data_IF_027505932719
#
_entry.id   IF_027505932719
#
_cell.length_a   1.000
_cell.length_b   1.000
_cell.length_c   1.000
_cell.angle_alpha   90.00
_cell.angle_beta   90.00
_cell.angle_gamma   90.00
#
_symmetry.space_group_name_H-M   'P 1'
#
loop_
_entity.id
_entity.type
_entity.pdbx_description
1 polymer ?
#
# COMPACT_ATOMS: atom_id res chain seq x y z
N UNK A 1 14.86 6.36 -5.38
CA UNK A 1 15.21 6.94 -4.30
C UNK A 1 16.63 7.39 -4.39
N UNK A 2 17.13 6.30 -4.42
CA UNK A 2 18.85 5.98 -4.40
C UNK A 2 20.05 6.88 -5.01
N UNK A 3 19.34 6.90 -6.11
CA UNK A 3 19.54 7.86 -7.34
C UNK A 3 19.36 9.30 -7.29
N UNK A 4 18.31 9.84 -7.16
CA UNK A 4 17.65 10.96 -6.48
C UNK A 4 18.61 11.76 -5.24
N UNK A 5 18.55 10.43 -4.26
CA UNK A 5 19.46 11.39 -3.04
C UNK A 5 21.24 11.52 -3.20
N UNK A 6 21.47 10.54 -3.89
CA UNK A 6 22.95 10.99 -4.59
C UNK A 6 23.19 12.07 -5.35
N UNK A 7 22.33 12.17 -6.65
CA UNK A 7 22.20 13.54 -7.48
C UNK A 7 22.15 14.53 -7.04
N UNK A 8 21.04 14.74 -5.42
CA UNK A 8 21.04 15.54 -5.01
C UNK A 8 22.26 16.32 -3.61
N UNK A 9 23.27 15.32 -3.78
CA UNK A 9 24.42 15.49 -3.56
C UNK A 9 24.76 14.60 -1.47
N UNK A 10 23.77 14.14 -1.23
CA UNK A 10 23.93 13.15 0.05
C UNK A 10 24.74 11.82 -0.13
N UNK A 11 25.54 11.32 0.74
CA UNK A 11 26.63 10.60 1.04
C UNK A 11 25.47 9.45 2.31
N UNK A 12 26.82 8.13 2.17
CA UNK A 12 26.24 7.17 2.80
C UNK A 12 24.94 7.04 2.87
N UNK A 13 24.28 6.52 1.46
CA UNK A 13 23.07 6.45 1.05
C UNK A 13 22.81 4.78 1.53
N UNK A 14 21.94 4.36 2.07
CA UNK A 14 21.25 3.40 2.96
C UNK A 14 20.17 3.12 2.05
N UNK A 15 19.75 1.57 1.57
CA UNK A 15 18.33 1.65 1.34
C UNK A 15 17.84 -0.08 1.30
N UNK A 16 16.83 0.34 2.43
CA UNK A 16 16.36 -1.24 3.00
C UNK A 16 14.83 -1.81 2.75
N UNK A 17 14.83 -2.43 2.24
CA UNK A 17 12.92 -2.64 2.14
C UNK A 17 12.41 -3.17 3.59
N UNK A 18 11.23 -2.80 3.77
CA UNK A 18 10.36 -3.31 4.78
C UNK A 18 9.07 -3.98 4.66
N UNK A 19 9.26 -5.36 4.59
CA UNK A 19 8.27 -5.98 4.47
C UNK A 19 7.58 -6.22 5.43
N UNK A 20 6.08 -6.33 4.97
CA UNK A 20 4.90 -5.94 5.79
C UNK A 20 3.75 -7.80 5.38
N UNK A 21 4.00 -8.73 6.46
CA UNK A 21 2.58 -9.89 6.01
C UNK A 21 2.64 -10.25 7.04
N UNK A 22 1.33 -10.26 6.91
CA UNK A 22 0.27 -10.49 7.88
C UNK A 22 -0.71 -11.73 7.35
N UNK A 23 -0.74 -12.80 7.99
CA UNK A 23 -1.71 -13.96 7.67
C UNK A 23 -2.60 -14.49 8.93
N UNK A 24 -3.30 -15.32 9.18
CA UNK A 24 -4.11 -15.28 10.09
C UNK A 24 -3.27 -16.03 11.33
N UNK A 25 -2.14 -15.94 11.37
CA UNK A 25 -1.32 -15.78 12.74
C UNK A 25 -1.06 -14.71 13.31
N UNK A 26 -1.75 -13.46 12.66
CA UNK A 26 -1.18 -11.68 12.57
C UNK A 26 -2.90 -11.11 12.43
N UNK A 27 -3.74 -11.78 13.24
CA UNK A 27 -5.30 -11.75 13.02
C UNK A 27 -5.28 -9.90 12.82
N UNK A 28 -5.03 -9.13 13.84
CA UNK A 28 -5.58 -8.11 13.87
C UNK A 28 -4.59 -6.80 13.49
N UNK A 29 -3.32 -7.31 12.86
CA UNK A 29 -2.49 -6.19 12.14
C UNK A 29 -2.42 -6.25 10.97
N UNK A 30 -3.43 -7.76 10.56
CA UNK A 30 -4.07 -8.12 8.74
C UNK A 30 -5.24 -7.25 8.54
N UNK A 31 -5.76 -6.98 9.93
CA UNK A 31 -7.07 -6.55 9.72
C UNK A 31 -7.20 -5.47 9.60
N UNK A 32 -6.49 -4.59 9.89
CA UNK A 32 -6.12 -3.11 10.57
C UNK A 32 -5.39 -2.46 9.33
N UNK A 33 -4.10 -3.61 8.71
CA UNK A 33 -3.99 -2.93 7.35
C UNK A 33 -4.89 -2.92 5.92
N UNK A 34 -5.68 -4.05 6.36
CA UNK A 34 -6.87 -4.21 5.27
C UNK A 34 -7.95 -3.25 5.14
N UNK A 35 -8.22 -2.57 6.27
CA UNK A 35 -9.15 -1.70 6.46
C UNK A 35 -8.19 -0.11 6.18
N UNK A 36 -7.75 -0.51 6.11
CA UNK A 36 -6.32 0.47 5.97
C UNK A 36 -6.46 0.88 4.24
N UNK A 37 -6.14 0.14 4.18
CA UNK A 37 -6.10 -0.08 2.53
C UNK A 37 -7.16 0.29 1.39
N UNK A 38 -8.13 -0.59 2.07
CA UNK A 38 -9.59 0.24 1.59
C UNK A 38 -9.79 1.40 1.75
N UNK A 39 -9.63 2.40 3.22
CA UNK A 39 -10.09 3.60 3.00
C UNK A 39 -8.96 4.54 1.89
N UNK A 40 -7.74 3.72 1.93
CA UNK A 40 -6.35 4.65 1.01
C UNK A 40 -7.01 4.04 -0.51
N UNK A 41 -7.39 3.06 -0.88
CA UNK A 41 -7.71 2.83 -2.28
C UNK A 41 -9.28 3.59 -2.72
N UNK A 42 -10.16 4.03 -1.76
CA UNK A 42 -11.14 5.01 -2.44
C UNK A 42 -11.24 6.35 -2.30
N UNK A 43 -10.19 6.66 -1.42
CA UNK A 43 -9.93 8.18 -1.39
C UNK A 43 -9.50 8.46 -2.86
N UNK A 44 -9.52 7.54 -3.47
CA UNK A 44 -8.90 7.85 -5.32
C UNK A 44 -10.32 7.87 -5.89
N UNK A 45 -11.47 7.74 -5.56
CA UNK A 45 -12.19 6.97 -6.51
C UNK A 45 -13.22 8.39 -7.49
N UNK A 46 -13.02 9.30 -6.40
CA UNK A 46 -13.27 10.45 -7.76
C UNK A 46 -12.37 10.82 -8.62
N UNK A 47 -11.20 11.24 -8.47
CA UNK A 47 -10.22 10.87 -9.31
C UNK A 47 -10.16 10.16 -10.54
N UNK A 48 -10.68 8.75 -10.25
CA UNK A 48 -10.21 7.85 -11.24
C UNK A 48 -11.70 8.12 -12.36
N UNK A 49 -12.65 8.26 -11.46
CA UNK A 49 -14.29 8.60 -12.36
C UNK A 49 -13.77 9.44 -13.53
N UNK A 50 -12.93 10.90 -12.74
CA UNK A 50 -13.07 12.29 -13.48
C UNK A 50 -12.20 11.75 -14.60
N UNK A 51 -11.22 10.88 -14.50
CA UNK A 51 -10.08 10.58 -15.33
C UNK A 51 -10.06 9.72 -16.56
N UNK A 52 -11.32 8.91 -16.36
CA UNK A 52 -12.07 7.72 -17.16
C UNK A 52 -11.16 6.56 -16.85
N UNK A 53 -10.35 6.04 -15.87
CA UNK A 53 -9.76 5.06 -15.16
C UNK A 53 -10.49 3.87 -15.08
N UNK A 54 -11.74 4.46 -14.55
CA UNK A 54 -12.50 2.87 -14.11
C UNK A 54 -14.02 3.69 -13.96
N UNK A 55 -15.05 2.56 -14.06
CA UNK A 55 -16.48 3.29 -14.51
C UNK A 55 -17.00 3.08 -12.62
N UNK A 56 -18.23 3.21 -12.32
CA UNK A 56 -18.96 3.10 -11.04
C UNK A 56 -19.01 1.72 -10.56
N UNK A 57 -19.93 1.03 -11.52
CA UNK A 57 -20.39 -0.49 -11.32
C UNK A 57 -18.69 -1.42 -11.35
N UNK A 58 -17.07 -1.29 -11.76
CA UNK A 58 -16.15 -1.72 -11.63
C UNK A 58 -15.56 -1.60 -10.26
N UNK A 59 -15.60 0.07 -10.18
CA UNK A 59 -15.49 0.08 -8.59
C UNK A 59 -16.13 -0.37 -7.41
N UNK A 60 -17.32 -0.74 -7.61
CA UNK A 60 -18.50 -0.97 -6.42
C UNK A 60 -17.89 -2.63 -6.39
N UNK A 61 -17.49 -3.55 -7.68
CA UNK A 61 -17.35 -4.77 -8.03
C UNK A 61 -15.95 -5.22 -6.76
N UNK A 62 -14.99 -4.16 -6.96
CA UNK A 62 -13.58 -3.96 -6.76
C UNK A 62 -14.16 -3.90 -5.01
N UNK A 63 -14.64 -3.03 -4.33
CA UNK A 63 -15.32 -2.71 -3.00
C UNK A 63 -15.59 -4.21 -2.74
N UNK A 64 -16.33 -4.92 -3.40
CA UNK A 64 -17.07 -6.17 -2.51
C UNK A 64 -16.08 -7.12 -2.11
N UNK A 65 -14.74 -6.99 -3.35
CA UNK A 65 -14.06 -8.36 -3.16
C UNK A 65 -13.05 -7.68 -2.01
N UNK A 66 -12.97 -6.88 -2.12
CA UNK A 66 -12.35 -6.12 -0.61
C UNK A 66 -13.05 -6.27 0.77
N UNK A 67 -14.04 -6.05 0.59
CA UNK A 67 -14.94 -6.43 1.74
C UNK A 67 -14.82 -7.75 2.37
N UNK A 68 -14.85 -8.74 1.10
CA UNK A 68 -15.01 -10.24 1.31
C UNK A 68 -13.56 -10.41 1.87
N UNK A 69 -12.53 -10.13 1.41
CA UNK A 69 -11.16 -10.18 2.42
C UNK A 69 -11.03 -9.75 3.78
N UNK A 70 -12.25 -8.93 4.09
CA UNK A 70 -12.18 -8.06 5.63
C UNK A 70 -12.78 -9.62 6.19
N UNK A 71 -13.53 -10.77 5.79
CA UNK A 71 -14.32 -11.55 6.66
C UNK A 71 -13.42 -13.24 6.33
N UNK A 72 -12.22 -12.66 5.38
CA UNK A 72 -12.09 -14.45 4.75
C UNK A 72 -10.50 -14.51 5.89
N UNK A 73 -10.78 -15.50 7.19
CA UNK A 73 -9.51 -15.60 7.71
C UNK A 73 -7.99 -15.89 7.06
N UNK A 74 -8.42 -16.59 5.97
CA UNK A 74 -7.37 -17.20 5.39
C UNK A 74 -6.55 -16.00 4.17
N UNK A 75 -7.18 -14.71 4.36
CA UNK A 75 -6.69 -13.83 3.31
C UNK A 75 -4.84 -13.83 4.19
N UNK A 76 -4.11 -13.11 3.56
CA UNK A 76 -3.18 -12.60 3.19
C UNK A 76 -2.60 -11.41 2.81
N UNK A 77 -2.49 -10.05 3.76
CA UNK A 77 -2.00 -9.22 3.45
C UNK A 77 -0.18 -8.95 3.43
N UNK A 78 0.32 -8.50 2.57
CA UNK A 78 1.76 -8.03 1.99
C UNK A 78 1.91 -7.01 1.14
N UNK A 79 2.86 -6.26 1.94
CA UNK A 79 2.99 -4.63 0.92
C UNK A 79 4.52 -4.49 1.61
N UNK A 80 5.61 -4.41 0.83
CA UNK A 80 6.65 -3.45 1.15
C UNK A 80 7.32 -2.58 0.61
N UNK A 81 7.34 -1.51 1.49
CA UNK A 81 8.17 -0.76 0.79
C UNK A 81 9.60 -0.44 1.01
N UNK A 82 10.40 0.65 0.17
CA UNK A 82 11.82 1.07 0.65
C UNK A 82 11.79 1.94 1.17
N UNK A 83 12.31 1.77 2.50
CA UNK A 83 13.17 3.07 3.19
C UNK A 83 14.42 3.76 2.79
N UNK A 84 14.67 5.06 2.41
CA UNK A 84 16.38 5.24 2.36
C UNK A 84 16.75 6.08 3.41
N UNK A 85 18.22 5.98 3.88
CA UNK A 85 18.46 6.56 4.77
C UNK A 85 19.85 7.26 4.17
N UNK A 86 20.03 8.50 4.62
CA UNK A 86 21.41 9.32 4.01
C UNK A 86 21.79 10.16 4.69
N UNK A 87 22.97 10.58 4.51
CA UNK A 87 23.52 12.11 5.56
C UNK A 87 23.86 13.09 4.35
N UNK A 88 23.91 14.49 5.04
CA UNK A 88 24.15 15.54 4.13
C UNK A 88 24.74 16.04 4.87
N UNK A 89 26.17 16.36 4.40
CA UNK A 89 27.31 17.10 5.11
C UNK A 89 26.74 19.13 4.87
#
# INVERSE_FOLDING_TARGET
>A
MGNMLHDAGFQNIEMKPYPMFFDKRNPENRLALLNYWHGLMFSALDNMLEANYCDIELWKAAEQEILALLENDDAVFYYSFIQAKADKL
#
